data_IF_612124368383
#
_entry.id   IF_612124368383
#
_cell.length_a   1.000
_cell.length_b   1.000
_cell.length_c   1.000
_cell.angle_alpha   90.00
_cell.angle_beta   90.00
_cell.angle_gamma   90.00
#
_symmetry.space_group_name_H-M   'P 1'
#
loop_
_entity.id
_entity.type
_entity.pdbx_description
1 polymer ?
#
# COMPACT_ATOMS: atom_id res chain seq x y z
N UNK A 1 -3.16 18.11 15.98
CA UNK A 1 -3.00 18.07 13.99
C UNK A 1 -2.79 16.36 13.93
N UNK A 2 -3.73 16.22 13.39
CA UNK A 2 -3.26 14.37 12.98
C UNK A 2 -1.72 14.01 12.40
N UNK A 3 -1.70 13.38 12.90
CA UNK A 3 0.15 13.03 12.03
C UNK A 3 -0.34 12.34 10.72
N UNK A 4 -1.06 11.70 10.38
CA UNK A 4 -1.55 11.31 9.53
C UNK A 4 -2.04 11.66 7.93
N UNK A 5 -2.48 13.23 8.40
CA UNK A 5 -2.95 14.00 7.21
C UNK A 5 -1.52 14.50 6.58
N UNK A 6 -0.66 14.46 6.98
CA UNK A 6 1.06 14.77 6.28
C UNK A 6 1.22 14.27 5.53
N UNK A 7 0.79 12.68 5.48
CA UNK A 7 1.55 11.80 4.69
C UNK A 7 0.74 11.65 3.31
N UNK A 8 -0.18 12.18 2.93
CA UNK A 8 -0.96 11.76 1.85
C UNK A 8 -1.78 13.24 0.78
N UNK A 9 -1.12 14.44 2.01
CA UNK A 9 -1.20 15.83 1.44
C UNK A 9 -0.11 16.33 0.17
N UNK A 10 0.42 15.19 -0.54
CA UNK A 10 1.31 15.60 -1.60
C UNK A 10 0.78 15.13 -2.55
N UNK A 11 -0.31 15.59 -2.92
CA UNK A 11 -1.04 15.17 -4.16
C UNK A 11 -0.95 16.75 -5.42
N UNK A 12 -0.18 17.16 -4.58
CA UNK A 12 0.29 18.41 -5.80
C UNK A 12 1.30 18.25 -6.69
N UNK A 13 0.83 18.24 -8.39
CA UNK A 13 1.26 17.22 -8.85
C UNK A 13 2.37 17.20 -9.88
N UNK A 14 3.28 18.68 -9.09
CA UNK A 14 4.02 19.23 -10.22
C UNK A 14 5.91 19.18 -9.70
N UNK A 15 5.86 18.73 -8.76
CA UNK A 15 6.85 18.22 -8.06
C UNK A 15 7.53 17.27 -8.64
N UNK A 16 8.53 17.12 -10.05
CA UNK A 16 9.55 16.37 -10.64
C UNK A 16 10.55 15.66 -9.97
N UNK A 17 10.67 14.83 -8.96
CA UNK A 17 11.66 14.41 -8.20
C UNK A 17 12.84 14.10 -9.70
N UNK A 18 14.52 14.58 -9.38
CA UNK A 18 15.43 14.22 -9.75
C UNK A 18 15.31 12.55 -9.82
N UNK A 19 15.80 12.16 -10.68
CA UNK A 19 15.82 10.31 -10.71
C UNK A 19 17.10 9.83 -10.96
N UNK A 20 18.24 9.34 -10.56
CA UNK A 20 19.05 8.45 -11.06
C UNK A 20 19.20 7.57 -12.00
N UNK A 21 19.70 7.54 -12.74
CA UNK A 21 19.85 6.36 -14.00
C UNK A 21 19.84 5.03 -13.63
N UNK A 22 20.11 4.48 -11.78
CA UNK A 22 20.00 3.12 -11.67
C UNK A 22 18.58 3.25 -11.69
N UNK A 23 17.31 4.10 -10.99
CA UNK A 23 16.38 3.89 -10.28
C UNK A 23 15.43 3.76 -11.92
N UNK A 24 15.74 4.17 -12.93
CA UNK A 24 15.23 3.77 -14.18
C UNK A 24 15.37 2.38 -14.33
N UNK A 25 16.41 2.26 -14.36
CA UNK A 25 16.25 0.74 -14.71
C UNK A 25 15.54 -0.35 -13.86
N UNK A 26 15.96 -0.05 -12.52
CA UNK A 26 15.11 -0.81 -11.33
C UNK A 26 13.47 -0.78 -11.84
N UNK A 27 13.23 0.79 -11.85
CA UNK A 27 11.85 0.91 -12.84
C UNK A 27 10.83 0.44 -13.73
N UNK A 28 11.97 0.37 -14.57
CA UNK A 28 11.75 -0.71 -16.04
C UNK A 28 11.55 -2.26 -15.54
N UNK A 29 12.81 -2.40 -14.97
CA UNK A 29 12.28 -3.98 -14.10
C UNK A 29 11.55 -4.32 -13.60
N UNK A 30 10.68 -3.49 -12.28
CA UNK A 30 9.23 -3.49 -11.26
C UNK A 30 8.10 -3.64 -12.57
N UNK A 31 8.02 -3.02 -13.42
CA UNK A 31 7.01 -2.43 -14.01
C UNK A 31 7.08 -3.07 -15.38
N UNK A 32 7.87 -3.63 -16.22
CA UNK A 32 8.04 -4.29 -17.13
C UNK A 32 7.62 -3.13 -18.59
N UNK A 33 7.64 -1.65 -18.13
CA UNK A 33 7.71 -0.50 -19.20
C UNK A 33 9.27 -0.77 -19.50
N UNK A 34 9.15 -0.36 -21.22
CA UNK A 34 10.37 -0.34 -21.70
C UNK A 34 11.06 1.25 -21.37
N UNK A 35 11.41 2.12 -20.56
CA UNK A 35 12.09 3.25 -20.26
C UNK A 35 13.15 3.54 -20.89
N UNK A 36 14.13 2.41 -21.00
CA UNK A 36 15.26 2.99 -21.96
C UNK A 36 14.89 3.38 -23.33
N UNK A 37 13.40 2.90 -24.04
CA UNK A 37 13.52 3.72 -25.39
C UNK A 37 12.97 5.16 -25.32
N UNK A 38 12.91 5.82 -24.40
CA UNK A 38 12.46 7.17 -24.30
C UNK A 38 13.76 7.81 -24.70
N UNK A 39 13.60 9.29 -24.76
CA UNK A 39 14.79 10.70 -25.20
C UNK A 39 15.31 10.52 -23.44
N UNK A 40 16.26 10.62 -22.73
CA UNK A 40 16.73 11.02 -21.68
C UNK A 40 15.90 12.08 -21.08
N UNK A 41 15.47 12.69 -21.30
CA UNK A 41 14.39 13.67 -20.44
C UNK A 41 13.08 13.47 -20.35
N UNK A 42 12.74 12.55 -21.39
CA UNK A 42 11.38 11.74 -21.14
C UNK A 42 11.28 10.51 -20.12
N UNK A 43 12.39 9.74 -20.03
CA UNK A 43 12.88 8.81 -19.08
C UNK A 43 12.49 9.31 -18.03
N UNK A 44 12.64 10.44 -16.85
CA UNK A 44 12.81 10.94 -16.14
C UNK A 44 10.92 10.77 -15.75
N UNK A 45 10.59 11.67 -16.53
CA UNK A 45 9.01 12.09 -16.96
C UNK A 45 8.61 10.41 -16.68
N UNK A 46 8.72 9.47 -17.64
CA UNK A 46 8.28 8.63 -17.69
C UNK A 46 8.00 7.96 -16.41
N UNK A 47 9.52 8.04 -15.25
CA UNK A 47 9.21 7.33 -14.35
C UNK A 47 8.80 7.55 -13.10
N UNK A 48 8.61 9.13 -13.06
CA UNK A 48 7.48 9.92 -12.59
C UNK A 48 6.42 9.81 -12.77
N UNK A 49 5.43 9.63 -13.72
CA UNK A 49 4.20 8.67 -14.06
C UNK A 49 4.09 7.76 -13.41
N UNK A 50 4.93 7.03 -13.33
CA UNK A 50 5.03 4.91 -12.97
C UNK A 50 5.12 5.41 -11.39
N UNK A 51 5.17 6.03 -10.87
CA UNK A 51 5.84 6.37 -9.51
C UNK A 51 4.13 7.12 -9.05
N UNK A 52 3.76 8.17 -9.87
CA UNK A 52 2.14 8.87 -9.40
C UNK A 52 0.93 7.64 -9.86
N UNK A 53 1.37 7.20 -10.76
CA UNK A 53 0.18 5.32 -10.97
C UNK A 53 0.21 4.76 -10.08
N UNK A 54 1.13 4.51 -9.49
CA UNK A 54 1.64 3.27 -8.28
C UNK A 54 0.88 4.11 -7.07
N UNK A 55 1.36 5.15 -6.23
CA UNK A 55 0.70 6.05 -5.55
C UNK A 55 -0.72 6.06 -5.43
N UNK A 56 -1.19 6.03 -6.55
CA UNK A 56 -3.14 6.35 -6.61
C UNK A 56 -3.49 4.89 -6.55
N UNK A 57 -2.70 3.95 -7.07
CA UNK A 57 -3.23 2.33 -6.92
C UNK A 57 -3.16 1.97 -5.27
N UNK A 58 -1.93 2.43 -4.87
CA UNK A 58 -2.13 2.18 -3.42
C UNK A 58 -2.91 2.75 -2.50
N UNK A 59 -3.20 4.02 -3.18
CA UNK A 59 -4.04 5.02 -2.04
C UNK A 59 -5.52 4.55 -2.22
N UNK A 60 -5.85 3.87 -3.38
CA UNK A 60 -7.62 3.65 -3.90
C UNK A 60 -7.38 1.84 -2.95
N UNK A 61 -6.33 1.14 -3.07
CA UNK A 61 -6.37 0.09 -2.51
C UNK A 61 -6.73 0.44 -0.63
N UNK A 62 -5.65 1.20 -0.08
CA UNK A 62 -5.85 1.69 1.24
C UNK A 62 -7.29 2.23 1.60
N UNK A 63 -8.10 3.33 0.59
CA UNK A 63 -9.35 3.47 0.76
C UNK A 63 -10.00 2.36 0.46
N UNK A 64 -9.79 1.45 -0.18
CA UNK A 64 -11.33 -0.28 -0.34
C UNK A 64 -11.32 -0.56 0.84
N UNK A 65 -10.09 -0.53 1.74
CA UNK A 65 -9.48 -1.85 3.11
C UNK A 65 -10.14 -0.53 4.04
N UNK A 66 -9.86 0.48 4.33
CA UNK A 66 -9.90 1.30 5.45
C UNK A 66 -11.28 2.31 5.06
N UNK A 67 -12.50 2.09 5.45
CA UNK A 67 -13.71 2.85 5.52
C UNK A 67 -12.99 4.50 5.72
N UNK A 68 -12.65 4.37 6.96
CA UNK A 68 -12.47 6.14 7.46
C UNK A 68 -11.30 7.07 6.74
N UNK A 69 -10.55 6.26 6.01
CA UNK A 69 -9.66 7.00 5.10
C UNK A 69 -10.29 8.30 4.13
N UNK A 70 -11.25 7.88 3.63
CA UNK A 70 -11.54 8.61 2.68
C UNK A 70 -11.90 10.38 3.55
N UNK A 71 -12.74 9.99 4.68
CA UNK A 71 -13.33 11.17 5.35
C UNK A 71 -11.95 11.62 5.71
N UNK A 72 -11.05 10.94 6.82
CA UNK A 72 -9.65 11.61 7.27
C UNK A 72 -8.59 12.19 5.66
N UNK A 73 -8.54 11.81 4.92
CA UNK A 73 -8.19 12.76 3.72
C UNK A 73 -8.33 13.98 3.68
N UNK A 74 -9.76 13.86 3.48
CA UNK A 74 -10.63 15.73 3.20
C UNK A 74 -10.55 16.18 4.47
N UNK A 75 -9.93 15.63 5.46
CA UNK A 75 -9.92 16.76 6.51
C UNK A 75 -11.33 16.56 7.20
N UNK A 76 -12.07 15.48 6.99
CA UNK A 76 -13.69 14.96 7.71
C UNK A 76 -13.25 14.67 8.57
N UNK A 77 -14.46 14.57 9.70
CA UNK A 77 -14.78 13.50 10.62
C UNK A 77 -15.06 12.24 10.14
N UNK A 78 -14.65 10.87 9.95
CA UNK A 78 -14.97 9.74 9.47
C UNK A 78 -16.22 9.57 10.53
N UNK A 79 -17.75 9.36 9.90
CA UNK A 79 -19.22 8.74 10.11
C UNK A 79 -18.83 7.58 11.41
N UNK A 80 -19.78 7.53 12.59
CA UNK A 80 -19.70 6.66 13.20
C UNK A 80 -19.94 4.87 12.68
N UNK A 81 -20.52 4.94 11.58
CA UNK A 81 -20.92 3.64 10.95
C UNK A 81 -19.04 3.22 10.48
N UNK A 82 -18.66 3.92 9.77
CA UNK A 82 -17.05 3.84 9.36
C UNK A 82 -16.29 3.55 10.06
N UNK A 83 -16.20 3.89 11.37
CA UNK A 83 -15.52 3.82 12.72
C UNK A 83 -16.20 2.12 13.40
N UNK A 84 -17.23 1.74 13.10
CA UNK A 84 -17.51 0.44 13.79
C UNK A 84 -17.54 -0.25 12.30
N UNK A 85 -17.22 -0.01 11.27
CA UNK A 85 -16.83 -0.88 10.23
C UNK A 85 -15.30 -1.22 10.50
N UNK A 86 -14.48 -0.30 10.74
CA UNK A 86 -13.04 -0.15 11.09
C UNK A 86 -13.06 -1.21 12.09
N UNK A 87 -13.27 -1.03 13.15
CA UNK A 87 -13.89 -2.11 14.36
C UNK A 87 -13.80 -3.65 13.83
N UNK A 88 -14.96 -3.59 13.59
CA UNK A 88 -15.19 -4.81 13.24
C UNK A 88 -13.75 -5.64 12.15
N UNK A 89 -13.63 -4.38 11.27
CA UNK A 89 -12.47 -5.16 10.28
C UNK A 89 -10.89 -5.95 11.45
N UNK A 90 -10.76 -5.09 12.72
CA UNK A 90 -9.90 -4.86 13.40
C UNK A 90 -9.95 -6.16 14.10
N UNK A 91 -10.88 -6.37 14.77
CA UNK A 91 -11.46 -7.64 15.97
C UNK A 91 -11.49 -8.96 14.59
N UNK A 92 -11.98 -9.06 13.75
CA UNK A 92 -12.35 -10.34 12.32
C UNK A 92 -10.65 -10.73 12.27
N UNK A 93 -9.81 -9.96 12.13
CA UNK A 93 -8.55 -9.78 11.84
C UNK A 93 -7.78 -10.40 12.96
N UNK A 94 -7.93 -10.14 14.03
CA UNK A 94 -7.05 -10.91 15.14
C UNK A 94 -7.68 -11.80 15.27
N UNK A 95 -9.15 -12.30 14.90
CA UNK A 95 -9.43 -13.78 14.98
C UNK A 95 -8.95 -14.24 14.18
N UNK A 96 -8.82 -13.92 13.49
CA UNK A 96 -8.00 -15.26 11.57
C UNK A 96 -7.02 -15.33 12.38
N UNK A 97 -5.89 -14.60 12.68
CA UNK A 97 -4.41 -14.51 12.77
C UNK A 97 -4.83 -16.03 14.42
N UNK A 98 -5.46 -15.50 15.34
CA UNK A 98 -5.16 -16.44 16.24
C UNK A 98 -5.65 -17.90 15.63
N UNK A 99 -6.98 -18.00 15.04
CA UNK A 99 -6.88 -19.47 14.40
C UNK A 99 -6.01 -19.96 13.18
N UNK A 100 -5.26 -19.09 12.45
CA UNK A 100 -3.94 -19.24 11.48
C UNK A 100 -2.81 -20.27 12.72
N UNK A 101 -2.58 -19.09 13.91
CA UNK A 101 -1.71 -19.68 14.88
C UNK A 101 -1.72 -21.38 15.24
N UNK A 102 -3.24 -21.26 15.79
CA UNK A 102 -3.64 -22.26 16.15
C UNK A 102 -3.65 -23.72 15.23
N UNK A 103 -3.82 -23.53 14.27
CA UNK A 103 -3.39 -23.87 13.07
C UNK A 103 -2.22 -24.71 13.04
N UNK A 104 -1.48 -23.88 12.83
CA UNK A 104 -0.09 -23.90 12.67
C UNK A 104 0.55 -24.67 13.38
N UNK A 105 0.48 -24.27 14.93
CA UNK A 105 0.71 -25.65 16.08
C UNK A 105 0.42 -26.38 15.92
N UNK A 106 -0.66 -26.74 15.09
CA UNK A 106 -1.67 -28.18 15.53
C UNK A 106 -0.69 -28.92 14.03
N UNK A 107 -0.73 -28.22 12.93
CA UNK A 107 0.75 -28.99 11.97
C UNK A 107 1.41 -29.43 12.66
N UNK A 108 2.71 -28.52 13.01
CA UNK A 108 4.05 -28.91 13.76
C UNK A 108 3.82 -29.54 14.93
N UNK A 109 2.64 -29.90 15.45
CA UNK A 109 2.45 -30.72 16.88
C UNK A 109 2.44 -32.39 15.93
N UNK A 110 1.92 -31.98 15.19
CA UNK A 110 1.35 -33.51 14.10
C UNK A 110 2.85 -34.13 13.66
N UNK A 111 3.36 -33.25 12.84
CA UNK A 111 4.65 -33.46 11.90
C UNK A 111 5.54 -33.99 13.21
N UNK A 112 5.60 -33.70 14.20
CA UNK A 112 6.36 -34.08 15.35
C UNK A 112 6.52 -35.23 16.02
N UNK A 113 5.32 -36.25 15.57
CA UNK A 113 4.36 -37.03 15.77
C UNK A 113 4.88 -38.29 15.37
N UNK A 114 4.54 -37.54 13.83
CA UNK A 114 4.82 -39.19 12.42
C UNK A 114 6.45 -39.21 12.80
N UNK A 115 7.57 -38.28 12.86
CA UNK A 115 9.22 -38.85 12.83
C UNK A 115 9.55 -39.58 14.30
N UNK A 116 8.17 -39.97 14.94
CA UNK A 116 8.60 -40.51 16.14
C UNK A 116 8.48 -41.71 16.11
#
# INVERSE_FOLDING_TARGET
>A
MSTISKYYQHLDDDSQRNIPRSEIVEAARRTGKNLKGYLPKDQINAVNAIEREELHVRQAEAMKKDPTLAAMLNGNTPHWGAKKDKELMMEDEETIRRMEEKKERKKERGALRENM
#
